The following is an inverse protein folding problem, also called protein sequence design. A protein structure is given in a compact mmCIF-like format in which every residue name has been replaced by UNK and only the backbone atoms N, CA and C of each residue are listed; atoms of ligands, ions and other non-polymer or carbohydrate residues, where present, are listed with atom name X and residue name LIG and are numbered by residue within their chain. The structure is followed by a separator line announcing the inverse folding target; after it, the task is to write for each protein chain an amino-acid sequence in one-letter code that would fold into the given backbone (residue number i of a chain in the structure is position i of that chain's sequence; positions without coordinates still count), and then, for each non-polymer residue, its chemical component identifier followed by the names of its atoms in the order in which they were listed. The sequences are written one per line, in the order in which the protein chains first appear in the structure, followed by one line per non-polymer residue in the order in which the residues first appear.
data_IF_830721012371
#
_entry.id   IF_830721012371
#
_cell.length_a   1.000
_cell.length_b   1.000
_cell.length_c   1.000
_cell.angle_alpha   90.00
_cell.angle_beta   90.00
_cell.angle_gamma   90.00
#
_symmetry.space_group_name_H-M   'P 1'
#
loop_
_entity.id
_entity.type
_entity.pdbx_description
1 polymer ?
#
# COMPACT_ATOMS: atom_id res chain seq x y z
N UNK A 1 14.90 -4.38 -16.22
CA UNK A 1 13.52 -3.48 -15.75
C UNK A 1 13.04 -3.99 -17.05
N UNK A 2 11.57 -4.62 -15.96
CA UNK A 2 10.53 -5.36 -17.11
C UNK A 2 8.78 -4.35 -16.48
N UNK A 3 8.92 -3.85 -17.81
CA UNK A 3 7.31 -3.02 -17.71
C UNK A 3 6.43 -3.77 -17.51
N UNK A 4 6.15 -4.31 -18.30
CA UNK A 4 4.69 -5.15 -17.76
C UNK A 4 4.84 -5.91 -15.92
N UNK A 5 6.12 -6.40 -15.65
CA UNK A 5 6.26 -6.65 -14.18
C UNK A 5 6.42 -5.86 -13.11
N UNK A 6 6.77 -4.82 -13.78
CA UNK A 6 6.75 -3.33 -12.50
C UNK A 6 4.96 -3.25 -12.54
N UNK A 7 4.20 -2.91 -13.51
CA UNK A 7 2.73 -3.33 -13.68
C UNK A 7 1.97 -3.77 -12.73
N UNK A 8 2.18 -4.82 -12.97
CA UNK A 8 1.34 -6.04 -12.08
C UNK A 8 2.06 -5.68 -10.50
N UNK A 9 3.22 -5.57 -10.42
CA UNK A 9 3.23 -5.30 -8.95
C UNK A 9 3.01 -4.25 -8.38
N UNK A 10 2.63 -3.04 -9.31
CA UNK A 10 2.35 -1.89 -8.22
C UNK A 10 0.70 -1.98 -8.55
N UNK A 11 -0.23 -3.10 -9.59
CA UNK A 11 -1.33 -3.41 -9.64
C UNK A 11 -1.75 -4.40 -8.16
N UNK A 12 -1.24 -5.16 -7.68
CA UNK A 12 -0.71 -6.08 -6.72
C UNK A 12 -0.64 -5.40 -5.56
N UNK A 13 0.45 -4.68 -5.23
CA UNK A 13 0.52 -4.06 -4.03
C UNK A 13 -0.69 -2.63 -3.66
N UNK A 14 -1.65 -2.17 -4.49
CA UNK A 14 -2.53 -1.84 -4.13
C UNK A 14 -3.92 -2.50 -3.92
N UNK A 15 -3.72 -3.02 -4.90
CA UNK A 15 -4.94 -4.30 -4.31
C UNK A 15 -5.30 -5.15 -2.99
N UNK A 16 -3.75 -5.66 -2.77
CA UNK A 16 -3.46 -6.06 -1.37
C UNK A 16 -4.02 -4.82 -0.61
N UNK A 17 -3.45 -3.94 -0.27
CA UNK A 17 -3.41 -2.74 0.44
C UNK A 17 -5.28 -2.32 0.93
N UNK A 18 -5.79 -2.38 -0.44
CA UNK A 18 -6.93 -1.66 0.17
C UNK A 18 -8.12 -2.83 0.34
N UNK A 19 -7.68 -4.67 -0.34
CA UNK A 19 -8.33 -5.37 0.37
C UNK A 19 -8.22 -5.44 1.72
N UNK A 20 -7.61 -4.46 2.60
CA UNK A 20 -6.96 -4.74 4.10
C UNK A 20 -6.00 -5.51 4.55
N UNK A 21 -4.50 -5.78 3.72
CA UNK A 21 -4.05 -6.57 4.05
C UNK A 21 -2.77 -5.42 3.82
N UNK A 22 -2.46 -4.28 4.36
CA UNK A 22 -1.51 -3.15 4.46
C UNK A 22 -0.04 -4.13 4.40
N UNK A 23 -0.01 -4.94 5.63
CA UNK A 23 1.60 -5.30 6.17
C UNK A 23 1.79 -6.21 5.10
N UNK A 24 0.93 -6.89 4.41
CA UNK A 24 1.52 -8.46 3.24
C UNK A 24 1.71 -7.59 1.81
N UNK A 25 0.94 -6.29 2.10
CA UNK A 25 1.49 -5.65 0.57
C UNK A 25 3.18 -4.80 0.77
N UNK A 26 3.22 -4.47 1.70
CA UNK A 26 4.81 -3.92 2.33
C UNK A 26 5.86 -5.29 1.89
N UNK A 27 5.60 -6.42 2.74
CA UNK A 27 6.14 -7.74 2.78
C UNK A 27 6.50 -8.36 1.46
N UNK A 28 5.55 -7.87 0.74
CA UNK A 28 5.71 -8.63 -0.76
C UNK A 28 6.22 -7.54 -2.13
N UNK A 29 6.07 -6.68 -1.43
CA UNK A 29 6.36 -5.57 -3.03
C UNK A 29 7.16 -3.95 -2.50
N UNK A 30 7.25 -4.10 -1.38
CA UNK A 30 8.19 -3.00 -1.13
C UNK A 30 9.82 -3.57 -0.42
N UNK A 31 10.65 -2.48 -1.05
CA UNK A 31 11.92 -2.93 -1.00
C UNK A 31 12.35 -2.90 1.02
N UNK A 32 13.38 -2.06 1.37
CA UNK A 32 13.91 -2.10 2.54
C UNK A 32 13.09 -0.85 3.07
N UNK A 33 13.20 0.20 2.65
CA UNK A 33 12.46 1.66 2.47
C UNK A 33 11.44 2.02 1.75
N UNK A 34 10.38 2.27 2.48
CA UNK A 34 9.35 3.30 2.01
C UNK A 34 9.36 4.68 2.10
N UNK A 35 9.26 5.03 0.58
CA UNK A 35 9.28 6.72 0.64
C UNK A 35 7.90 7.32 0.05
N UNK A 36 6.94 8.27 0.69
CA UNK A 36 6.37 8.76 -0.30
C UNK A 36 6.15 10.60 0.08
N UNK A 37 5.47 10.81 -0.43
CA UNK A 37 5.31 12.56 -1.00
C UNK A 37 4.36 12.75 0.01
N UNK A 38 2.96 12.32 0.17
CA UNK A 38 2.03 12.81 1.40
C UNK A 38 2.54 13.26 2.71
N UNK A 39 2.05 14.50 3.10
CA UNK A 39 2.91 14.92 4.81
C UNK A 39 2.23 14.41 6.03
N UNK A 40 1.19 13.62 5.72
CA UNK A 40 0.55 12.99 6.65
C UNK A 40 0.49 11.73 6.98
N UNK A 41 1.55 11.21 6.24
CA UNK A 41 2.05 9.42 6.72
C UNK A 41 3.18 9.88 6.80
N UNK A 42 4.32 9.41 8.06
CA UNK A 42 5.31 9.18 8.18
C UNK A 42 5.75 8.70 7.18
N UNK A 43 7.81 8.20 7.00
CA UNK A 43 8.29 7.49 6.31
C UNK A 43 8.36 6.20 6.71
N UNK A 44 8.51 5.28 5.90
CA UNK A 44 9.27 3.86 6.20
C UNK A 44 7.45 2.96 6.35
N UNK A 45 7.89 2.06 6.41
CA UNK A 45 7.06 0.51 6.23
C UNK A 45 5.58 0.49 7.46
N UNK A 46 6.50 0.81 8.82
CA UNK A 46 4.81 0.55 9.60
C UNK A 46 4.18 2.24 9.62
N UNK A 47 4.62 3.27 9.26
CA UNK A 47 3.81 4.67 8.96
C UNK A 47 2.41 4.12 8.30
N UNK A 48 2.97 3.47 6.64
CA UNK A 48 2.11 3.02 5.41
C UNK A 48 1.03 2.16 5.83
N UNK A 49 1.41 0.98 7.02
CA UNK A 49 0.45 -0.23 7.79
C UNK A 49 -0.17 1.04 8.57
N UNK A 50 0.14 1.35 9.30
CA UNK A 50 -0.73 2.34 10.48
C UNK A 50 -1.85 2.64 9.97
N UNK A 51 -1.26 3.77 8.77
CA UNK A 51 -2.27 4.64 8.33
C UNK A 51 -3.52 3.72 7.33
N UNK A 52 -3.16 2.39 6.74
CA UNK A 52 -4.09 2.00 5.41
C UNK A 52 -5.48 1.05 7.11
N UNK A 53 -4.78 0.47 7.75
CA UNK A 53 -5.35 0.45 9.12
C UNK A 53 -6.38 1.04 9.28
N UNK A 54 -6.28 2.32 9.85
CA UNK A 54 -6.98 3.15 10.00
C UNK A 54 -7.80 3.42 9.27
N UNK A 55 -7.79 4.13 7.85
CA UNK A 55 -8.04 4.45 6.86
C UNK A 55 -9.70 3.25 6.56
N UNK A 56 -8.96 1.77 6.73
CA UNK A 56 -10.12 0.34 6.76
C UNK A 56 -10.86 0.89 7.68
N UNK A 57 -10.46 1.08 9.25
CA UNK A 57 -11.83 1.09 10.12
C UNK A 57 -12.58 2.75 9.76
N UNK A 58 -11.79 3.37 9.33
CA UNK A 58 -12.72 4.68 9.52
C UNK A 58 -13.28 4.84 8.21
N UNK A 59 -13.24 4.22 7.00
CA UNK A 59 -13.90 4.19 5.89
C UNK A 59 -13.46 2.48 5.14
N UNK A 60 -14.71 2.19 5.66
CA UNK A 60 -15.24 0.24 5.64
C UNK A 60 -15.69 0.35 4.13
N UNK A 61 -16.26 1.46 3.25
CA UNK A 61 -17.08 1.69 2.26
C UNK A 61 -16.05 2.03 1.03
N UNK A 62 -14.93 2.51 0.84
CA UNK A 62 -13.90 3.02 -0.07
C UNK A 62 -13.33 1.72 -0.78
N UNK A 63 -13.86 2.00 -1.98
CA UNK A 63 -13.65 1.01 -3.43
C UNK A 63 -12.38 1.43 -4.15
N UNK A 64 -11.33 0.81 -3.98
CA UNK A 64 -10.61 0.74 -5.38
C UNK A 64 -11.19 0.51 -7.08
N UNK A 65 -11.04 1.40 -7.53
CA UNK A 65 -11.26 1.38 -9.07
C UNK A 65 -9.65 1.25 -9.86
N UNK A 66 -9.57 0.02 -10.39
CA UNK A 66 -8.30 -0.34 -11.38
C UNK A 66 -8.12 -0.44 -12.80
#
# INVERSE_FOLDING_TARGET
MNLEENKKNAIAFYKTTFLGNPAVAVEKYVGDMYIKHNPMVGDGKQPFIDYFDRMQREYPKSQLTL
#
